data_IF_191241966531
#
_entry.id   IF_191241966531
#
_cell.length_a   1.000
_cell.length_b   1.000
_cell.length_c   1.000
_cell.angle_alpha   90.00
_cell.angle_beta   90.00
_cell.angle_gamma   90.00
#
_symmetry.space_group_name_H-M   'P 1'
#
loop_
_entity.id
_entity.type
_entity.pdbx_description
1 polymer ?
#
# COMPACT_ATOMS: atom_id res chain seq x y z
N UNK A 1 24.91 13.39 44.64
CA UNK A 1 24.00 12.97 45.16
C UNK A 1 22.52 13.82 45.03
N UNK A 2 21.26 13.22 44.71
CA UNK A 2 20.67 13.97 44.73
C UNK A 2 20.02 14.96 43.54
N UNK A 3 18.95 15.06 42.66
CA UNK A 3 17.75 14.55 42.18
C UNK A 3 16.89 15.63 41.00
N UNK A 4 16.08 15.31 40.43
CA UNK A 4 14.69 14.42 40.44
C UNK A 4 13.82 14.18 39.07
N UNK A 5 13.74 13.30 38.84
CA UNK A 5 12.37 12.60 37.78
C UNK A 5 11.32 13.87 37.82
N UNK A 6 10.94 14.00 36.17
CA UNK A 6 9.57 13.96 35.52
C UNK A 6 9.35 13.30 34.08
N UNK A 7 8.70 12.59 34.62
CA UNK A 7 7.72 11.99 33.43
C UNK A 7 6.39 12.90 33.19
N UNK A 8 5.61 12.92 32.15
CA UNK A 8 4.53 12.76 31.45
C UNK A 8 4.78 13.39 29.98
N UNK A 9 3.67 12.77 29.11
CA UNK A 9 2.43 12.11 29.34
C UNK A 9 2.47 11.72 27.76
N UNK A 10 0.89 11.19 27.70
CA UNK A 10 0.05 10.54 27.11
C UNK A 10 -0.52 11.75 25.93
N UNK A 11 0.28 11.56 24.54
CA UNK A 11 -0.32 11.92 23.58
C UNK A 11 -1.43 11.29 22.94
N UNK A 12 -2.92 11.76 23.78
CA UNK A 12 -4.30 12.16 23.39
C UNK A 12 -4.57 12.86 22.24
N UNK A 13 -4.75 11.96 21.14
CA UNK A 13 -5.28 12.32 19.88
C UNK A 13 -6.45 12.76 20.09
N UNK A 14 -6.84 14.04 20.91
CA UNK A 14 -7.72 14.82 21.00
C UNK A 14 -8.75 15.16 19.63
N UNK A 15 -9.46 14.70 19.02
CA UNK A 15 -10.30 15.43 18.08
C UNK A 15 -10.92 16.24 17.75
N UNK A 16 -9.92 17.79 17.86
CA UNK A 16 -10.56 18.72 17.90
C UNK A 16 -11.45 19.36 16.51
N UNK A 17 -12.67 18.74 16.93
CA UNK A 17 -13.35 19.16 14.77
C UNK A 17 -12.78 20.92 15.16
N UNK A 18 -12.65 20.87 13.70
CA UNK A 18 -12.07 22.13 12.66
C UNK A 18 -13.52 22.44 12.33
N UNK A 19 -14.48 23.16 13.37
CA UNK A 19 -15.56 23.34 12.63
C UNK A 19 -15.65 24.93 12.32
N UNK A 20 -14.95 24.98 10.99
CA UNK A 20 -15.47 26.20 9.79
C UNK A 20 -14.87 27.89 10.94
N UNK A 21 -13.91 28.30 10.98
CA UNK A 21 -13.56 29.02 11.50
C UNK A 21 -13.68 30.35 10.88
N UNK A 22 -14.80 30.74 9.93
CA UNK A 22 -14.90 31.81 9.30
C UNK A 22 -15.65 32.76 10.18
N UNK A 23 -15.28 33.51 11.46
CA UNK A 23 -15.81 34.80 11.85
C UNK A 23 -16.21 35.90 10.82
N UNK A 24 -17.00 36.01 11.01
CA UNK A 24 -17.05 37.15 9.63
C UNK A 24 -16.28 38.80 10.81
N UNK A 25 -15.50 39.33 9.65
CA UNK A 25 -15.24 40.42 10.38
C UNK A 25 -15.49 41.30 11.36
N UNK A 26 -16.84 41.58 10.86
CA UNK A 26 -17.98 42.03 11.99
C UNK A 26 -18.03 41.54 13.36
N UNK A 27 -17.86 40.00 13.53
CA UNK A 27 -17.98 39.22 14.77
C UNK A 27 -17.05 39.30 15.48
N UNK A 28 -15.85 39.72 14.80
CA UNK A 28 -14.75 39.78 15.56
C UNK A 28 -15.31 41.19 16.24
N UNK A 29 -15.45 42.31 15.29
CA UNK A 29 -15.05 43.93 15.90
C UNK A 29 -16.14 43.77 16.81
N UNK A 30 -17.25 43.36 16.70
CA UNK A 30 -18.13 43.23 17.89
C UNK A 30 -17.48 42.17 19.73
N UNK A 31 -16.84 41.11 19.50
CA UNK A 31 -16.57 40.43 20.05
C UNK A 31 -15.56 41.70 21.14
N UNK A 32 -14.51 41.73 20.45
CA UNK A 32 -12.83 43.19 20.76
C UNK A 32 -14.36 44.16 21.14
N UNK A 33 -15.51 45.15 20.79
CA UNK A 33 -16.58 45.90 21.50
C UNK A 33 -16.78 45.69 23.04
N UNK A 34 -17.26 44.17 22.59
CA UNK A 34 -17.71 44.00 24.31
C UNK A 34 -16.59 43.37 25.24
N UNK A 35 -15.72 43.42 24.41
CA UNK A 35 -14.40 43.24 25.78
C UNK A 35 -13.91 41.98 25.81
N UNK A 36 -14.74 40.87 25.30
CA UNK A 36 -14.00 39.55 25.03
C UNK A 36 -12.92 39.28 24.75
N UNK A 37 -12.69 40.31 23.63
CA UNK A 37 -11.13 39.75 22.85
C UNK A 37 -10.52 41.49 23.55
N UNK A 38 -8.87 40.89 24.25
CA UNK A 38 -7.91 42.27 24.82
C UNK A 38 -7.04 42.19 23.94
N UNK A 39 -6.47 43.58 23.82
CA UNK A 39 -5.19 43.73 23.08
C UNK A 39 -4.28 42.70 23.69
N UNK A 40 -3.46 42.17 23.66
CA UNK A 40 -2.70 40.90 23.65
C UNK A 40 -2.82 39.78 23.76
N UNK A 41 -4.10 39.24 23.52
CA UNK A 41 -4.77 37.99 23.85
C UNK A 41 -4.24 37.09 22.64
N UNK A 42 -4.21 37.66 21.67
CA UNK A 42 -3.65 36.50 19.92
C UNK A 42 -2.00 36.47 20.11
N UNK A 43 -1.90 35.04 20.81
CA UNK A 43 -0.59 34.57 20.28
C UNK A 43 -0.36 34.13 18.83
N UNK A 44 1.16 35.22 18.31
CA UNK A 44 1.70 34.61 17.25
C UNK A 44 2.19 32.78 17.33
N UNK A 45 1.40 32.22 16.34
CA UNK A 45 2.06 30.86 16.11
C UNK A 45 2.62 30.92 15.43
N UNK A 46 4.51 30.47 15.93
CA UNK A 46 5.21 30.56 14.55
C UNK A 46 5.02 29.54 13.89
N UNK A 47 5.35 30.02 12.54
CA UNK A 47 4.97 29.34 11.24
C UNK A 47 5.85 27.73 11.59
N UNK A 48 5.36 26.62 11.40
CA UNK A 48 5.88 25.21 11.39
C UNK A 48 7.18 25.74 10.61
N UNK A 49 8.69 25.41 11.26
CA UNK A 49 9.96 25.48 10.22
C UNK A 49 9.90 24.96 8.80
N UNK A 50 10.07 25.55 7.81
CA UNK A 50 9.87 25.25 6.61
C UNK A 50 10.69 24.18 6.30
N UNK A 51 10.04 22.87 5.81
CA UNK A 51 11.63 22.04 5.28
C UNK A 51 12.45 21.80 4.63
N UNK A 52 13.51 22.08 4.66
CA UNK A 52 14.37 22.14 4.15
C UNK A 52 15.09 20.81 3.12
N UNK A 53 14.27 21.18 2.23
CA UNK A 53 15.15 19.92 1.02
C UNK A 53 16.40 20.32 0.29
N UNK A 54 17.23 19.34 0.80
CA UNK A 54 18.88 19.36 -0.09
C UNK A 54 19.25 18.75 -0.67
N UNK A 55 19.12 19.33 -2.23
CA UNK A 55 19.17 18.12 -3.14
C UNK A 55 20.66 17.94 -3.79
N UNK A 56 21.57 19.11 -2.61
CA UNK A 56 23.07 18.45 -3.59
C UNK A 56 23.15 17.47 -2.19
N UNK A 57 23.05 18.10 -1.00
CA UNK A 57 23.82 16.75 -0.25
C UNK A 57 22.93 15.51 -0.56
N UNK A 58 21.86 15.42 -1.12
CA UNK A 58 21.42 14.18 -1.46
C UNK A 58 22.09 13.62 -2.71
N UNK A 59 22.56 13.99 -3.66
CA UNK A 59 22.90 13.65 -4.79
C UNK A 59 24.43 13.32 -4.36
N UNK A 60 25.12 13.68 -3.53
CA UNK A 60 26.49 13.62 -2.69
C UNK A 60 26.56 12.14 -2.55
N UNK A 61 25.35 11.84 -1.06
CA UNK A 61 25.09 10.69 -0.57
C UNK A 61 24.75 9.88 -1.82
N UNK A 62 24.21 10.09 -2.69
CA UNK A 62 23.79 8.71 -3.53
C UNK A 62 25.42 8.78 -4.60
N UNK A 63 26.02 9.60 -4.73
CA UNK A 63 27.33 9.53 -5.17
C UNK A 63 28.26 8.49 -4.15
N UNK A 64 28.25 8.74 -2.80
CA UNK A 64 29.16 7.78 -2.23
C UNK A 64 28.38 6.48 -1.73
N UNK A 65 27.36 5.99 -2.31
CA UNK A 65 26.48 5.43 -1.83
C UNK A 65 26.96 3.80 -3.36
N UNK A 66 26.30 4.38 -4.75
CA UNK A 66 26.93 4.43 -5.77
C UNK A 66 27.90 2.96 -6.09
N UNK A 67 27.76 2.22 -6.15
CA UNK A 67 28.33 0.98 -6.38
C UNK A 67 28.20 0.66 -8.25
N UNK A 68 29.34 0.78 -8.54
CA UNK A 68 29.91 0.38 -10.14
C UNK A 68 29.52 -1.32 -10.13
N UNK A 69 28.70 -2.04 -10.11
CA UNK A 69 28.39 -3.38 -9.99
C UNK A 69 28.08 -3.95 -11.58
N UNK A 70 28.30 -4.90 -11.68
CA UNK A 70 27.78 -5.43 -13.18
C UNK A 70 26.70 -5.64 -12.34
N UNK A 71 25.36 -5.93 -13.36
CA UNK A 71 23.61 -5.79 -13.23
C UNK A 71 23.44 -7.31 -12.74
N UNK A 72 24.17 -8.32 -12.78
CA UNK A 72 23.99 -9.84 -12.73
C UNK A 72 23.94 -9.80 -11.21
N UNK A 73 25.09 -8.99 -10.24
CA UNK A 73 24.92 -8.88 -8.76
C UNK A 73 24.10 -8.14 -8.07
N UNK A 74 23.50 -7.17 -8.96
CA UNK A 74 22.52 -6.32 -8.64
C UNK A 74 20.88 -6.57 -9.21
N UNK A 75 20.71 -7.70 -10.23
CA UNK A 75 19.07 -7.91 -10.27
C UNK A 75 18.30 -7.50 -9.94
N UNK A 76 18.34 -5.86 -10.34
CA UNK A 76 17.34 -4.98 -10.24
C UNK A 76 16.71 -4.21 -11.41
N UNK A 77 15.57 -4.26 -11.51
CA UNK A 77 14.87 -3.67 -12.72
C UNK A 77 13.61 -3.02 -12.29
N UNK A 78 14.29 -1.50 -12.16
CA UNK A 78 12.88 -0.62 -12.26
C UNK A 78 12.17 -0.33 -13.49
N UNK A 79 10.92 -0.06 -13.53
CA UNK A 79 9.90 -0.27 -14.91
C UNK A 79 9.11 0.78 -14.15
N UNK A 80 8.65 1.84 -15.51
CA UNK A 80 7.74 2.96 -15.10
C UNK A 80 6.43 2.24 -15.05
N UNK A 81 5.30 2.83 -14.55
CA UNK A 81 4.04 2.48 -14.33
C UNK A 81 3.55 1.37 -15.40
N UNK A 82 3.10 0.20 -15.28
CA UNK A 82 2.81 -0.80 -16.65
C UNK A 82 0.72 -0.43 -16.25
N UNK A 83 0.76 0.03 -17.40
CA UNK A 83 -0.58 0.83 -18.07
C UNK A 83 -1.90 -0.53 -18.13
N UNK A 84 -2.96 -0.48 -17.44
CA UNK A 84 -4.14 -1.82 -16.74
C UNK A 84 -5.26 -1.50 -18.56
N UNK A 85 -4.75 -2.87 -19.07
CA UNK A 85 -5.56 -2.69 -20.31
C UNK A 85 -7.10 -3.11 -19.79
N UNK A 86 -7.58 -3.38 -18.70
CA UNK A 86 -8.82 -3.65 -18.25
C UNK A 86 -9.67 -1.84 -17.92
N UNK A 87 -8.84 -1.33 -17.61
CA UNK A 87 -9.05 0.33 -17.15
C UNK A 87 -9.06 1.07 -18.30
N UNK A 88 -9.00 0.74 -19.53
CA UNK A 88 -9.13 1.35 -20.77
C UNK A 88 -9.71 2.58 -21.11
N UNK A 89 -10.73 2.70 -20.50
CA UNK A 89 -11.96 4.18 -19.79
C UNK A 89 -11.53 4.75 -19.21
N UNK A 90 -10.43 5.20 -18.43
CA UNK A 90 -9.42 5.96 -17.91
C UNK A 90 -8.43 6.43 -17.94
N UNK A 91 -7.93 7.70 -18.61
CA UNK A 91 -7.06 8.35 -18.96
C UNK A 91 -5.94 8.02 -18.00
N UNK A 92 -4.40 8.06 -18.44
CA UNK A 92 -3.29 7.57 -18.32
C UNK A 92 -2.90 7.81 -16.56
N UNK A 93 -4.06 8.82 -16.32
CA UNK A 93 -3.71 9.74 -14.47
C UNK A 93 -4.67 9.43 -13.83
N UNK A 94 -5.76 8.47 -13.83
CA UNK A 94 -6.57 8.03 -12.68
C UNK A 94 -6.27 7.28 -12.04
N UNK A 95 -5.49 7.72 -10.94
CA UNK A 95 -4.47 6.92 -10.20
C UNK A 95 -5.62 5.74 -9.54
N UNK A 96 -5.30 4.64 -9.57
CA UNK A 96 -5.30 3.54 -9.02
C UNK A 96 -6.18 3.90 -7.66
N UNK A 97 -7.71 3.50 -7.55
CA UNK A 97 -8.26 3.67 -5.75
C UNK A 97 -7.43 3.27 -4.93
N UNK A 98 -6.65 3.89 -4.37
CA UNK A 98 -5.91 3.28 -2.74
C UNK A 98 -7.03 2.73 -2.12
N UNK A 99 -7.95 2.87 -2.01
CA UNK A 99 -8.94 2.25 -1.22
C UNK A 99 -9.73 0.79 -1.83
N UNK A 100 -9.25 0.69 -3.58
CA UNK A 100 -9.76 -0.36 -3.70
C UNK A 100 -8.87 -1.51 -4.28
N UNK A 101 -8.71 -2.40 -3.00
CA UNK A 101 -7.89 -3.35 -2.38
C UNK A 101 -7.62 -4.40 -4.04
N UNK A 102 -8.44 -4.41 -4.63
CA UNK A 102 -8.28 -5.80 -5.99
C UNK A 102 -7.66 -4.84 -6.96
N UNK A 103 -7.80 -3.61 -7.43
CA UNK A 103 -7.19 -2.95 -8.34
C UNK A 103 -6.11 -2.64 -8.15
N UNK A 104 -5.56 -2.28 -6.61
CA UNK A 104 -4.12 -1.88 -6.38
C UNK A 104 -4.02 -3.24 -6.48
N UNK A 105 -4.24 -4.81 -6.06
CA UNK A 105 -3.22 -6.09 -6.30
C UNK A 105 -2.89 -6.36 -7.48
N UNK A 106 -3.82 -5.98 -8.26
CA UNK A 106 -3.79 -6.64 -9.82
C UNK A 106 -2.58 -5.53 -10.13
N UNK A 107 -2.54 -4.22 -9.87
CA UNK A 107 -1.34 -3.03 -10.49
C UNK A 107 -0.24 -3.71 -9.89
N UNK A 108 -0.01 -3.93 -9.00
CA UNK A 108 1.47 -4.97 -7.94
C UNK A 108 1.86 -6.12 -8.82
N UNK A 109 0.42 -6.63 -9.23
CA UNK A 109 0.40 -7.80 -10.00
C UNK A 109 1.46 -7.87 -11.50
N UNK A 110 0.38 -6.74 -11.89
CA UNK A 110 1.48 -6.51 -13.61
C UNK A 110 2.39 -5.86 -13.58
N UNK A 111 2.58 -4.73 -12.57
CA UNK A 111 4.42 -4.76 -12.32
C UNK A 111 4.98 -5.56 -11.78
N UNK A 112 4.99 -6.48 -11.23
CA UNK A 112 5.97 -7.57 -11.04
C UNK A 112 6.09 -8.57 -12.04
N UNK A 113 5.16 -8.46 -12.68
CA UNK A 113 4.87 -9.81 -14.12
C UNK A 113 5.55 -8.72 -15.12
N UNK A 114 5.62 -7.98 -15.45
CA UNK A 114 6.30 -7.04 -16.77
C UNK A 114 7.56 -6.79 -16.26
N UNK A 115 8.18 -6.91 -14.85
CA UNK A 115 9.61 -6.86 -14.48
C UNK A 115 10.11 -8.39 -14.62
N UNK A 116 9.12 -9.21 -14.33
CA UNK A 116 10.17 -10.26 -14.56
C UNK A 116 10.76 -10.57 -16.23
N UNK A 117 9.19 -10.38 -17.09
CA UNK A 117 9.27 -10.21 -18.26
C UNK A 117 10.69 -9.58 -19.00
N UNK A 118 10.65 -7.98 -18.04
CA UNK A 118 12.43 -7.51 -18.72
C UNK A 118 13.42 -8.57 -17.95
N UNK A 119 13.39 -8.86 -17.18
CA UNK A 119 14.23 -9.22 -15.87
C UNK A 119 14.56 -10.45 -17.01
N UNK A 120 14.00 -11.74 -17.22
CA UNK A 120 14.22 -12.67 -18.16
C UNK A 120 15.02 -12.61 -19.25
N UNK A 121 14.66 -12.51 -20.21
CA UNK A 121 15.84 -12.45 -21.43
C UNK A 121 17.19 -11.77 -21.40
N UNK A 122 17.61 -10.87 -20.07
CA UNK A 122 18.56 -10.16 -19.71
C UNK A 122 19.52 -11.42 -18.89
N UNK A 123 19.09 -12.24 -18.04
CA UNK A 123 19.51 -13.17 -17.29
C UNK A 123 19.48 -14.64 -18.35
N UNK A 124 18.72 -14.98 -20.13
CA UNK A 124 19.42 -15.70 -20.22
C UNK A 124 20.78 -15.44 -21.55
N UNK A 125 20.84 -14.49 -21.71
CA UNK A 125 22.09 -13.72 -22.63
C UNK A 125 23.08 -13.86 -21.58
N UNK A 126 23.13 -14.17 -19.81
CA UNK A 126 24.48 -13.95 -19.07
C UNK A 126 24.20 -15.81 -19.09
N UNK A 127 23.52 -16.43 -19.77
CA UNK A 127 23.64 -17.63 -19.45
C UNK A 127 23.13 -18.50 -17.81
N UNK A 128 22.54 -17.27 -17.40
CA UNK A 128 21.66 -17.97 -15.81
C UNK A 128 20.90 -18.99 -15.90
N UNK A 129 20.79 -20.28 -15.49
CA UNK A 129 19.19 -20.78 -15.19
C UNK A 129 18.58 -20.02 -14.39
N UNK A 130 17.04 -20.28 -14.97
CA UNK A 130 16.13 -19.49 -14.05
C UNK A 130 15.12 -20.08 -13.51
N UNK A 131 15.03 -21.51 -14.30
CA UNK A 131 13.57 -21.85 -13.76
C UNK A 131 14.42 -23.32 -12.49
N UNK A 132 13.71 -22.79 -11.72
CA UNK A 132 14.11 -24.27 -10.81
C UNK A 132 13.62 -25.83 -11.01
N UNK A 133 14.83 -26.85 -10.54
CA UNK A 133 14.34 -27.89 -10.95
C UNK A 133 13.76 -29.03 -10.58
N UNK A 134 12.77 -29.73 -10.72
CA UNK A 134 12.06 -30.74 -9.67
C UNK A 134 12.92 -31.24 -8.89
N UNK A 135 14.00 -31.94 -9.44
CA UNK A 135 14.65 -32.33 -8.73
C UNK A 135 16.02 -31.86 -7.63
N UNK A 136 15.62 -30.46 -7.50
CA UNK A 136 16.03 -29.67 -6.66
C UNK A 136 15.88 -29.68 -5.34
N UNK A 137 16.09 -30.16 -4.32
CA UNK A 137 15.52 -30.48 -2.89
C UNK A 137 16.51 -29.41 -1.86
N UNK A 138 16.34 -27.83 -1.87
CA UNK A 138 16.65 -27.82 -1.08
C UNK A 138 15.81 -27.03 0.16
N UNK A 139 16.00 -26.39 0.96
CA UNK A 139 15.13 -25.46 2.02
C UNK A 139 14.06 -24.41 1.60
N UNK A 140 13.13 -24.36 1.39
CA UNK A 140 12.10 -23.45 1.16
C UNK A 140 11.73 -22.89 1.77
N UNK A 141 10.85 -21.34 2.10
CA UNK A 141 10.56 -20.25 2.89
C UNK A 141 9.48 -20.71 3.54
N UNK A 142 9.11 -21.78 3.12
CA UNK A 142 7.72 -22.47 4.11
C UNK A 142 8.28 -23.98 4.08
N UNK A 143 7.57 -24.61 5.22
CA UNK A 143 7.99 -25.70 5.78
C UNK A 143 6.83 -26.64 4.76
N UNK A 144 7.07 -27.96 3.90
CA UNK A 144 6.83 -28.85 3.48
C UNK A 144 4.72 -28.66 4.28
N UNK A 145 5.26 -29.28 5.67
CA UNK A 145 4.21 -29.52 6.39
C UNK A 145 2.67 -28.18 6.57
N UNK A 146 3.33 -27.06 6.28
CA UNK A 146 2.54 -25.79 6.27
C UNK A 146 2.25 -25.54 5.17
N UNK A 147 2.80 -26.33 3.60
CA UNK A 147 2.11 -26.36 2.63
C UNK A 147 1.01 -27.70 2.71
N UNK A 148 1.09 -28.05 3.16
CA UNK A 148 0.30 -29.56 3.54
C UNK A 148 -0.87 -28.98 4.16
N UNK A 149 -1.02 -28.01 5.08
CA UNK A 149 -2.01 -27.53 5.73
C UNK A 149 -2.81 -26.56 4.75
N UNK A 150 -1.69 -25.76 3.82
CA UNK A 150 -2.77 -24.87 2.79
C UNK A 150 -3.35 -25.60 2.08
N UNK A 151 -2.83 -26.65 1.11
CA UNK A 151 -3.80 -27.44 0.33
C UNK A 151 -4.31 -28.06 0.70
N UNK A 152 -4.69 -28.62 1.85
CA UNK A 152 -6.00 -29.33 2.51
C UNK A 152 -7.09 -28.37 2.74
N UNK A 153 -6.65 -27.03 3.27
CA UNK A 153 -7.83 -26.35 3.41
C UNK A 153 -8.34 -25.72 2.03
N UNK A 154 -7.55 -25.34 1.19
CA UNK A 154 -7.92 -24.57 -0.53
C UNK A 154 -8.64 -26.46 -0.71
N UNK A 155 -8.41 -27.40 -0.37
CA UNK A 155 -9.45 -28.74 -0.87
C UNK A 155 -10.63 -28.43 -0.45
N UNK A 156 -10.96 -28.76 0.66
CA UNK A 156 -11.92 -27.63 1.49
C UNK A 156 -12.63 -27.10 1.37
N UNK A 157 -12.25 -25.72 0.95
CA UNK A 157 -13.41 -24.39 0.45
C UNK A 157 -13.97 -24.90 -1.20
N UNK A 158 -12.66 -26.00 -1.69
CA UNK A 158 -13.35 -25.97 -3.24
C UNK A 158 -14.76 -26.96 -3.48
N UNK A 159 -14.32 -27.98 -2.40
CA UNK A 159 -15.09 -29.05 -2.01
C UNK A 159 -16.74 -28.58 -1.55
N UNK A 160 -16.15 -27.29 -0.46
CA UNK A 160 -17.77 -26.71 -0.19
C UNK A 160 -18.46 -25.96 -0.81
N UNK A 161 -17.77 -25.36 -1.94
CA UNK A 161 -18.29 -24.16 -3.17
C UNK A 161 -19.12 -25.45 -3.83
N UNK A 162 -18.73 -26.94 -4.22
CA UNK A 162 -19.11 -27.82 -5.00
C UNK A 162 -20.45 -27.73 -4.53
N UNK A 163 -20.62 -28.81 -3.48
CA UNK A 163 -21.75 -28.70 -2.47
C UNK A 163 -22.43 -28.20 -2.67
N UNK A 164 -22.04 -26.35 -2.42
CA UNK A 164 -23.20 -25.43 -2.49
C UNK A 164 -24.20 -25.85 -3.87
N UNK A 165 -22.82 -25.81 -5.05
CA UNK A 165 -23.37 -25.27 -6.34
C UNK A 165 -24.44 -26.51 -6.80
N UNK A 166 -24.55 -27.84 -6.60
CA UNK A 166 -24.69 -29.22 -6.78
C UNK A 166 -26.17 -29.00 -6.17
N UNK A 167 -26.10 -28.23 -4.72
CA UNK A 167 -27.49 -28.39 -4.39
C UNK A 167 -28.67 -27.53 -4.58
N UNK A 168 -27.78 -26.49 -4.72
CA UNK A 168 -28.53 -24.91 -5.89
C UNK A 168 -28.85 -26.15 -7.45
N UNK A 169 -28.43 -26.65 -7.59
CA UNK A 169 -28.37 -27.10 -9.02
C UNK A 169 -30.04 -28.07 -8.94
N UNK A 170 -30.06 -28.88 -7.56
CA UNK A 170 -30.95 -29.56 -7.40
C UNK A 170 -31.89 -29.73 -6.89
N UNK A 171 -31.99 -28.31 -6.35
CA UNK A 171 -32.98 -27.35 -6.37
C UNK A 171 -33.88 -26.49 -7.44
N UNK A 172 -33.04 -26.07 -8.10
CA UNK A 172 -33.73 -26.14 -9.41
C UNK A 172 -34.13 -26.78 -10.23
N UNK A 173 -33.56 -28.32 -10.55
CA UNK A 173 -34.30 -28.99 -11.53
C UNK A 173 -35.46 -29.98 -10.47
N UNK A 174 -35.61 -29.72 -9.30
CA UNK A 174 -36.89 -30.01 -8.11
C UNK A 174 -38.15 -29.09 -8.45
N UNK A 175 -37.41 -27.57 -8.45
CA UNK A 175 -38.59 -26.75 -8.88
C UNK A 175 -39.52 -26.54 -10.20
N UNK A 176 -38.17 -27.21 -11.16
CA UNK A 176 -38.71 -27.23 -12.61
C UNK A 176 -39.70 -28.33 -12.84
N UNK A 177 -39.04 -29.63 -12.26
CA UNK A 177 -40.27 -30.98 -12.39
C UNK A 177 -41.33 -31.00 -11.23
N UNK A 178 -41.86 -29.90 -10.56
CA UNK A 178 -43.28 -29.23 -9.64
C UNK A 178 -44.11 -28.53 -11.07
N UNK A 179 -42.97 -27.88 -12.25
CA UNK A 179 -44.22 -26.96 -12.71
C UNK A 179 -44.22 -27.51 -14.09
N UNK A 180 -43.77 -29.05 -14.81
CA UNK A 180 -44.49 -29.72 -15.39
C UNK A 180 -45.48 -30.94 -14.97
#
# INVERSE_FOLDING_TARGET
MAAAVARRGSFSDSGSDSEDSSLSDSELQEAFAKGALKPGLNVVLEERPKRRNDTDGLKQCLAEFRQKLAWVERLDVTMGPVADPVAQSASASDAVDPENDFQREMSFYRQAQAAVLEALPRLRKLQVPTRRPDDYFAEMAKSDQQMQKIRQKLKSKQEAMERSEKAKQLRAMRKYGKKV
#
